data_IF_028076778731
#
_entry.id   IF_028076778731
#
_cell.length_a   1.000
_cell.length_b   1.000
_cell.length_c   1.000
_cell.angle_alpha   90.00
_cell.angle_beta   90.00
_cell.angle_gamma   90.00
#
_symmetry.space_group_name_H-M   'P 1'
#
loop_
_entity.id
_entity.type
_entity.pdbx_description
1 polymer ?
#
# COMPACT_ATOMS: atom_id res chain seq x y z
N UNK A 1 -13.47 6.66 -18.91
CA UNK A 1 -13.09 5.47 -18.10
C UNK A 1 -11.41 5.41 -18.30
N UNK A 2 -10.90 4.58 -19.04
CA UNK A 2 -9.22 4.42 -19.02
C UNK A 2 -8.49 5.58 -18.96
N UNK A 3 -8.65 7.13 -18.71
CA UNK A 3 -8.07 7.89 -18.77
C UNK A 3 -7.76 8.23 -17.29
N UNK A 4 -9.33 8.22 -16.70
CA UNK A 4 -8.89 8.54 -15.03
C UNK A 4 -8.90 7.48 -14.16
N UNK A 5 -8.75 5.61 -14.59
CA UNK A 5 -8.61 4.64 -14.39
C UNK A 5 -6.62 4.78 -14.24
N UNK A 6 -6.00 5.12 -15.32
CA UNK A 6 -4.60 5.88 -15.91
C UNK A 6 -4.52 6.34 -14.73
N UNK A 7 -4.87 7.90 -14.48
CA UNK A 7 -4.40 8.89 -13.13
C UNK A 7 -4.61 7.97 -12.00
N UNK A 8 -5.52 7.50 -11.60
CA UNK A 8 -5.83 6.99 -10.29
C UNK A 8 -4.78 6.02 -9.80
N UNK A 9 -4.31 5.52 -10.62
CA UNK A 9 -3.35 4.08 -11.06
C UNK A 9 -2.05 4.78 -10.49
N UNK A 10 -1.80 5.71 -10.94
CA UNK A 10 -0.78 6.34 -11.21
C UNK A 10 -0.58 7.08 -9.56
N UNK A 11 -2.08 7.77 -9.26
CA UNK A 11 -1.41 8.36 -7.90
C UNK A 11 -1.48 7.52 -6.88
N UNK A 12 -1.93 6.19 -6.96
CA UNK A 12 -2.21 5.19 -6.01
C UNK A 12 -0.85 4.47 -5.55
N UNK A 13 -0.15 4.40 -6.90
CA UNK A 13 1.02 3.59 -6.88
C UNK A 13 2.25 4.89 -6.10
N UNK A 14 2.22 5.45 -6.40
CA UNK A 14 2.94 6.98 -5.97
C UNK A 14 2.42 7.13 -4.86
N UNK A 15 1.39 7.24 -4.07
CA UNK A 15 1.25 7.47 -2.47
C UNK A 15 1.77 5.99 -1.44
N UNK A 16 1.45 5.23 -2.25
CA UNK A 16 1.91 3.92 -2.03
C UNK A 16 3.67 3.83 -2.26
N UNK A 17 3.92 4.28 -2.81
CA UNK A 17 5.69 3.98 -2.73
C UNK A 17 5.83 5.19 -1.84
N UNK A 18 4.89 6.34 -1.84
CA UNK A 18 6.12 7.38 -0.74
C UNK A 18 5.40 6.85 0.88
N UNK A 19 4.31 6.08 0.87
CA UNK A 19 3.88 5.31 2.35
C UNK A 19 5.20 4.63 2.76
N UNK A 20 5.62 3.48 1.57
CA UNK A 20 6.78 2.53 1.71
C UNK A 20 7.69 3.45 2.56
N UNK A 21 8.45 4.37 1.35
CA UNK A 21 9.16 5.37 1.56
C UNK A 21 9.17 5.74 3.02
N UNK A 22 8.40 6.38 3.55
CA UNK A 22 8.70 6.96 4.85
C UNK A 22 8.30 6.04 6.24
N UNK A 23 7.85 4.66 5.67
CA UNK A 23 8.40 3.72 6.90
C UNK A 23 9.66 3.04 7.19
N UNK A 24 10.85 3.34 6.34
CA UNK A 24 12.10 3.42 6.74
C UNK A 24 12.64 4.14 7.37
N UNK A 25 12.33 5.12 7.32
CA UNK A 25 12.60 6.26 8.20
C UNK A 25 11.99 6.55 9.81
N UNK A 26 10.39 5.87 10.12
CA UNK A 26 9.86 6.32 10.44
C UNK A 26 10.06 5.50 11.91
N UNK A 27 10.73 4.28 12.55
CA UNK A 27 11.08 3.95 13.79
C UNK A 27 11.87 5.28 14.40
N UNK A 28 12.94 5.59 13.33
CA UNK A 28 13.92 6.63 14.13
C UNK A 28 13.51 8.06 14.10
N UNK A 29 12.61 8.73 12.94
CA UNK A 29 11.82 10.12 13.09
C UNK A 29 10.68 10.28 14.38
N UNK A 30 10.43 9.36 14.88
CA UNK A 30 9.13 9.24 15.63
C UNK A 30 9.13 8.35 16.88
N UNK A 31 10.95 7.92 16.88
CA UNK A 31 10.93 7.46 18.35
C UNK A 31 10.22 5.95 18.78
N UNK A 32 9.68 5.18 17.74
CA UNK A 32 9.17 3.83 18.44
C UNK A 32 9.52 3.26 19.45
N UNK A 33 11.14 2.43 19.29
CA UNK A 33 11.47 2.25 20.54
C UNK A 33 11.69 2.73 21.99
N UNK A 34 11.42 4.45 21.85
CA UNK A 34 10.77 4.93 23.61
C UNK A 34 9.62 4.22 23.78
N UNK A 35 8.40 3.80 23.20
CA UNK A 35 7.26 3.29 23.44
C UNK A 35 7.50 2.01 24.23
N UNK A 36 8.28 1.56 23.90
CA UNK A 36 8.73 -0.24 24.53
C UNK A 36 10.24 0.13 24.66
N UNK A 37 10.52 0.71 26.42
CA UNK A 37 12.08 1.21 26.24
C UNK A 37 12.61 -0.47 27.25
N UNK A 38 11.92 -1.21 27.92
CA UNK A 38 12.36 -2.61 28.67
C UNK A 38 12.00 -3.70 27.81
N UNK A 39 11.85 -3.64 26.24
CA UNK A 39 11.74 -4.89 25.26
C UNK A 39 12.66 -5.35 25.11
N UNK A 40 12.84 -7.07 25.07
CA UNK A 40 14.22 -7.96 24.53
C UNK A 40 15.06 -7.23 23.45
N UNK A 41 16.00 -7.61 23.21
CA UNK A 41 16.80 -6.87 21.92
C UNK A 41 16.44 -7.96 20.29
N UNK A 42 15.75 -9.15 20.87
CA UNK A 42 15.01 -10.02 19.94
C UNK A 42 13.94 -9.40 19.08
N UNK A 43 13.06 -8.39 19.81
CA UNK A 43 11.70 -7.45 19.51
C UNK A 43 11.77 -6.19 18.54
N UNK A 44 13.52 -5.12 19.21
CA UNK A 44 13.77 -4.67 18.32
C UNK A 44 14.02 -5.07 17.30
N UNK A 45 15.12 -6.17 16.93
CA UNK A 45 15.31 -6.70 15.87
C UNK A 45 14.52 -7.18 14.76
N UNK A 46 13.14 -7.76 15.13
CA UNK A 46 11.97 -7.64 14.67
C UNK A 46 11.38 -7.12 14.32
N UNK A 47 10.50 -5.89 14.85
CA UNK A 47 10.48 -4.54 14.23
C UNK A 47 11.24 -4.09 13.39
N UNK A 48 13.16 -3.96 13.32
CA UNK A 48 13.41 -3.59 12.12
C UNK A 48 13.16 -4.34 10.91
N UNK A 49 13.68 -5.65 11.26
CA UNK A 49 13.20 -6.54 9.80
C UNK A 49 11.42 -6.26 9.16
N UNK A 50 10.49 -6.60 10.17
CA UNK A 50 9.61 -6.71 9.63
C UNK A 50 9.22 -5.08 9.03
N UNK A 51 9.83 -3.91 9.46
CA UNK A 51 9.43 -3.01 8.83
C UNK A 51 10.03 -2.89 7.42
N UNK A 52 11.52 -3.06 7.53
CA UNK A 52 12.67 -3.09 6.27
C UNK A 52 11.70 -3.84 5.03
N UNK A 53 11.44 -4.79 5.74
CA UNK A 53 11.01 -5.60 4.21
C UNK A 53 9.66 -5.40 3.88
N UNK A 54 9.01 -4.63 4.64
CA UNK A 54 7.24 -4.03 4.72
C UNK A 54 7.50 -2.81 3.83
N UNK A 55 8.52 -2.24 4.20
CA UNK A 55 8.88 -1.14 3.30
C UNK A 55 9.22 -1.52 2.19
N UNK A 56 10.05 -1.92 1.75
CA UNK A 56 11.01 -2.57 0.93
C UNK A 56 9.73 -3.25 -0.51
N UNK A 57 9.19 -3.84 0.34
CA UNK A 57 7.44 -4.42 -0.93
C UNK A 57 6.80 -3.61 -1.11
N UNK A 58 6.40 -2.56 -0.01
CA UNK A 58 5.17 -1.49 -0.45
C UNK A 58 6.35 -0.51 -1.58
N UNK A 59 6.99 -0.24 -1.23
CA UNK A 59 7.93 0.58 -2.40
C UNK A 59 8.18 0.23 -4.00
N UNK A 60 9.19 -1.28 -3.29
CA UNK A 60 9.44 -1.71 -4.76
C UNK A 60 8.31 -2.05 -5.81
N UNK A 61 7.13 -3.00 -4.87
CA UNK A 61 6.03 -3.28 -5.97
C UNK A 61 5.78 -2.15 -6.78
N UNK A 62 5.47 -0.97 -5.50
CA UNK A 62 4.01 0.31 -6.28
C UNK A 62 5.40 0.44 -7.43
N UNK A 63 6.57 0.61 -7.52
CA UNK A 63 7.73 1.35 -8.64
C UNK A 63 7.83 0.48 -10.19
N UNK A 64 7.77 -0.96 -9.62
CA UNK A 64 7.47 -2.02 -10.43
C UNK A 64 6.56 -1.77 -11.33
N UNK A 65 5.50 -1.53 -10.71
CA UNK A 65 3.78 -1.52 -11.36
C UNK A 65 3.85 -0.06 -12.27
N UNK A 66 4.38 0.87 -11.75
CA UNK A 66 4.91 2.28 -12.26
C UNK A 66 5.59 2.10 -13.58
N UNK A 67 6.50 1.06 -13.80
CA UNK A 67 7.07 0.99 -14.72
C UNK A 67 6.72 -0.08 -15.98
N UNK A 68 5.68 -1.16 -15.71
CA UNK A 68 5.10 -1.65 -16.38
C UNK A 68 3.53 -1.52 -16.12
N UNK A 69 2.93 0.14 -16.00
CA UNK A 69 1.58 1.14 -16.50
C UNK A 69 1.67 0.24 -18.03
N UNK A 70 2.18 0.59 -18.81
CA UNK A 70 1.87 0.00 -20.17
C UNK A 70 1.45 -1.03 -20.28
N UNK A 71 1.92 -2.23 -20.10
CA UNK A 71 2.08 -3.56 -20.35
C UNK A 71 0.26 -4.12 -18.97
N UNK A 72 0.15 -3.30 -18.03
CA UNK A 72 -0.86 -3.42 -17.58
C UNK A 72 -2.67 -2.70 -17.85
N UNK A 73 -2.18 -1.75 -18.90
CA UNK A 73 -3.33 -1.26 -19.70
C UNK A 73 -3.25 -2.07 -20.91
N UNK A 74 -2.34 -3.12 -21.16
CA UNK A 74 -2.16 -4.20 -22.47
C UNK A 74 -2.97 -5.02 -22.23
N UNK A 75 -3.38 -5.47 -21.12
CA UNK A 75 -4.14 -6.75 -20.51
C UNK A 75 -3.21 -7.51 -19.84
N UNK A 76 -1.86 -7.31 -19.36
CA UNK A 76 -1.08 -8.32 -18.93
C UNK A 76 -1.55 -9.35 -17.44
N UNK A 77 -2.04 -10.36 -17.73
CA UNK A 77 -2.21 -10.97 -16.69
C UNK A 77 -1.71 -11.05 -15.32
N UNK A 78 -0.48 -11.01 -15.53
CA UNK A 78 0.67 -11.18 -14.52
C UNK A 78 1.06 -10.23 -13.93
N UNK A 79 1.12 -8.70 -14.76
CA UNK A 79 1.18 -7.76 -14.14
C UNK A 79 -0.13 -7.05 -12.96
N UNK A 80 -1.45 -7.53 -13.40
CA UNK A 80 -2.37 -7.25 -12.92
C UNK A 80 -2.59 -8.16 -11.54
N UNK A 81 -2.19 -9.05 -11.48
CA UNK A 81 -1.91 -9.81 -10.11
C UNK A 81 -1.08 -9.30 -9.21
N UNK A 82 -0.38 -8.61 -9.64
CA UNK A 82 0.61 -7.80 -8.82
C UNK A 82 -0.08 -6.63 -8.22
N UNK A 83 -0.69 -6.02 -8.88
CA UNK A 83 -1.77 -5.16 -8.80
C UNK A 83 -2.85 -5.53 -7.90
N UNK A 84 -3.82 -6.24 -8.26
CA UNK A 84 -4.57 -7.05 -7.23
C UNK A 84 -4.05 -7.13 -6.01
N UNK A 85 -2.80 -7.90 -5.82
CA UNK A 85 -2.04 -8.13 -4.37
C UNK A 85 -1.75 -6.78 -3.73
N UNK A 86 -1.65 -5.61 -4.31
CA UNK A 86 -1.37 -4.73 -3.78
C UNK A 86 -2.26 -3.77 -2.91
N UNK A 87 -3.89 -3.93 -3.66
CA UNK A 87 -5.23 -3.57 -3.68
C UNK A 87 -5.64 -4.48 -2.20
N UNK A 88 -4.94 -5.31 -2.34
CA UNK A 88 -5.37 -6.54 -0.99
C UNK A 88 -4.91 -6.00 0.18
N UNK A 89 -3.36 -5.62 -0.27
CA UNK A 89 -2.39 -5.43 0.78
C UNK A 89 -3.27 -3.86 1.80
N UNK A 90 -3.56 -2.91 0.34
CA UNK A 90 -4.57 -1.87 0.98
C UNK A 90 -5.92 -1.93 1.88
N UNK A 91 -6.48 -2.97 1.08
CA UNK A 91 -8.08 -3.43 1.52
C UNK A 91 -7.63 -4.06 3.23
N UNK A 92 -6.59 -5.02 3.23
CA UNK A 92 -6.27 -5.17 4.46
C UNK A 92 -5.98 -4.69 5.48
N UNK A 93 -4.96 -3.17 4.88
CA UNK A 93 -4.68 -2.27 6.22
C UNK A 93 -6.16 -1.78 6.62
N UNK A 94 -7.34 -1.28 5.80
CA UNK A 94 -8.51 -0.82 6.15
C UNK A 94 -8.78 -1.25 7.47
N UNK A 95 -8.89 -3.14 7.05
CA UNK A 95 -9.79 -3.87 7.60
C UNK A 95 -8.99 -3.74 9.26
N UNK A 96 -7.91 -3.86 9.14
CA UNK A 96 -7.02 -4.40 10.70
C UNK A 96 -6.97 -2.93 11.61
N UNK A 97 -7.44 -1.26 10.75
CA UNK A 97 -7.60 -0.66 11.55
C UNK A 97 -8.65 -0.23 11.87
N UNK A 98 -9.80 -1.25 11.13
CA UNK A 98 -11.09 -0.83 11.91
C UNK A 98 -11.56 -2.00 13.12
N UNK A 99 -10.15 -3.22 12.89
CA UNK A 99 -10.56 -3.71 14.20
C UNK A 99 -9.71 -4.04 15.32
N UNK A 100 -8.54 -3.36 14.64
CA UNK A 100 -7.59 -3.02 16.06
C UNK A 100 -6.98 -1.50 15.82
N UNK A 101 -8.23 -0.79 16.37
CA UNK A 101 -7.93 0.72 16.08
C UNK A 101 -6.67 0.92 17.16
N UNK A 102 -6.49 2.47 16.47
CA UNK A 102 -5.11 2.74 16.80
C UNK A 102 -5.64 3.81 18.26
N UNK A 103 -4.69 3.83 19.07
CA UNK A 103 -5.23 4.07 20.51
C UNK A 103 -5.12 5.38 20.83
N UNK A 104 -5.21 6.24 19.84
CA UNK A 104 -5.40 7.81 19.92
C UNK A 104 -6.13 8.50 18.74
N UNK A 105 -6.61 10.02 19.32
CA UNK A 105 -7.66 10.65 18.55
C UNK A 105 -7.13 10.62 17.03
N UNK A 106 -6.08 10.44 16.40
CA UNK A 106 -4.95 10.23 14.76
C UNK A 106 -5.55 8.79 14.39
N UNK A 107 -6.67 8.10 15.14
CA UNK A 107 -7.60 6.95 14.33
C UNK A 107 -8.66 7.37 13.38
N UNK A 108 -9.04 8.61 13.95
CA UNK A 108 -10.64 9.22 12.62
C UNK A 108 -9.54 9.13 11.27
N UNK A 109 -8.30 10.24 11.15
CA UNK A 109 -7.54 10.30 10.06
C UNK A 109 -7.00 9.09 9.38
N UNK A 110 -6.13 8.32 10.30
CA UNK A 110 -5.56 6.94 9.63
C UNK A 110 -7.13 6.08 8.85
N UNK A 111 -8.10 5.83 9.30
CA UNK A 111 -8.84 5.43 8.77
C UNK A 111 -9.64 6.44 7.19
N UNK A 112 -9.68 7.59 7.32
CA UNK A 112 -10.11 8.09 6.22
C UNK A 112 -9.32 8.36 5.38
N UNK A 113 -7.54 8.23 5.20
CA UNK A 113 -6.34 8.37 4.79
C UNK A 113 -5.82 6.80 3.96
N UNK A 114 -6.20 5.71 4.69
CA UNK A 114 -5.91 4.39 4.62
C UNK A 114 -7.60 3.94 3.49
N UNK A 115 -8.45 4.32 3.88
CA UNK A 115 -9.90 4.29 2.85
C UNK A 115 -10.00 4.78 1.75
N UNK A 116 -9.14 6.46 1.74
CA UNK A 116 -8.83 6.88 0.62
C UNK A 116 -8.05 6.26 -0.36
N UNK A 117 -7.07 6.04 0.18
CA UNK A 117 -5.75 5.14 -0.65
C UNK A 117 -6.37 3.70 -1.37
N UNK A 118 -7.03 2.98 -0.66
CA UNK A 118 -7.66 1.77 -0.79
C UNK A 118 -8.58 2.10 -2.22
N UNK A 119 -9.35 3.09 -1.90
CA UNK A 119 -10.19 3.58 -3.05
C UNK A 119 -9.75 3.74 -4.23
N UNK A 120 -8.44 4.95 -4.12
CA UNK A 120 -7.77 5.08 -4.82
C UNK A 120 -7.38 3.98 -6.18
N UNK A 121 -6.71 3.00 -5.14
CA UNK A 121 -5.71 1.24 -6.01
C UNK A 121 -7.26 1.26 -6.30
N UNK A 122 -8.44 0.78 -5.60
CA UNK A 122 -9.20 0.09 -6.43
C UNK A 122 -10.18 0.16 -7.34
N UNK A 123 -10.51 1.57 -7.73
CA UNK A 123 -11.04 1.98 -8.77
C UNK A 123 -10.12 1.43 -9.98
N UNK A 124 -8.85 1.89 -10.34
CA UNK A 124 -8.56 1.34 -11.08
C UNK A 124 -8.18 -0.44 -11.40
N UNK A 125 -8.65 -0.88 -10.24
CA UNK A 125 -8.52 -2.36 -10.34
C UNK A 125 -9.39 -3.00 -10.89
N UNK A 126 -11.02 -2.26 -10.86
CA UNK A 126 -12.23 -2.80 -11.18
C UNK A 126 -12.53 -2.38 -12.63
N UNK A 127 -11.39 -1.50 -12.83
CA UNK A 127 -11.56 -0.70 -14.46
C UNK A 127 -10.92 -1.68 -15.51
N UNK A 128 -9.94 -2.14 -14.73
CA UNK A 128 -8.85 -3.41 -15.11
C UNK A 128 -9.59 -4.90 -15.64
N UNK A 129 -10.28 -5.53 -14.43
CA UNK A 129 -10.85 -6.34 -14.73
C UNK A 129 -12.31 -6.31 -15.40
N UNK A 130 -12.71 -5.48 -15.64
CA UNK A 130 -13.68 -5.62 -16.31
C UNK A 130 -13.21 -5.65 -18.04
N UNK A 131 -12.14 -4.49 -18.20
CA UNK A 131 -11.34 -4.04 -19.49
C UNK A 131 -11.20 -5.62 -20.40
N UNK A 132 -10.78 -6.48 -18.94
CA UNK A 132 -10.60 -8.14 -19.92
C UNK A 132 -11.41 -8.55 -20.37
N UNK A 133 -12.61 -8.52 -19.38
CA UNK A 133 -13.87 -9.13 -19.89
C UNK A 133 -14.06 -8.82 -20.81
N UNK A 134 -14.32 -8.02 -21.53
CA UNK A 134 -14.33 -6.98 -22.66
C UNK A 134 -13.81 -7.59 -24.33
N UNK A 135 -11.97 -7.78 -24.21
CA UNK A 135 -11.54 -7.96 -25.09
C UNK A 135 -10.93 -9.83 -25.43
N UNK A 136 -11.57 -10.25 -25.02
CA UNK A 136 -12.26 -11.59 -24.99
C UNK A 136 -13.37 -12.20 -25.57
#
# INVERSE_FOLDING_TARGET
MRKISSVLYTVGLVISSLVGLLHFFAPYVTEWYSYIPDAPLEIYASIDYVNFFFSLLLTGLSLILLVFKKKIYQGSREVFVFYAFLVFTWFCRVLITIVIPWPTPLQKWLIVGFLSEFMIVFIPAIYLFNYKKSAR
#
